data_IF_664326712246
#
_entry.id   IF_664326712246
#
_cell.length_a   1.000
_cell.length_b   1.000
_cell.length_c   1.000
_cell.angle_alpha   90.00
_cell.angle_beta   90.00
_cell.angle_gamma   90.00
#
_symmetry.space_group_name_H-M   'P 1'
#
loop_
_entity.id
_entity.type
_entity.pdbx_description
1 polymer ?
#
# COMPACT_ATOMS: atom_id res chain seq x y z
N UNK A 1 -37.22 -39.41 2.99
CA UNK A 1 -36.15 -40.52 2.44
C UNK A 1 -36.09 -40.08 1.19
N UNK A 2 -35.09 -39.36 0.35
CA UNK A 2 -35.22 -39.37 -0.86
C UNK A 2 -33.34 -39.86 -1.70
N UNK A 3 -33.63 -40.75 -2.33
CA UNK A 3 -32.80 -41.34 -2.93
C UNK A 3 -31.30 -40.65 -3.63
N UNK A 4 -30.18 -40.91 -2.66
CA UNK A 4 -28.57 -40.51 -3.34
C UNK A 4 -28.29 -41.15 -4.57
N UNK A 5 -28.88 -41.31 -5.30
CA UNK A 5 -28.07 -42.52 -6.13
C UNK A 5 -28.69 -41.04 -8.02
N UNK A 6 -28.66 -40.13 -7.72
CA UNK A 6 -29.32 -39.47 -8.55
C UNK A 6 -29.00 -37.83 -8.98
N UNK A 7 -27.19 -37.74 -8.43
CA UNK A 7 -26.62 -36.46 -9.07
C UNK A 7 -25.53 -36.98 -10.20
N UNK A 8 -25.12 -37.93 -11.18
CA UNK A 8 -24.12 -38.06 -11.07
C UNK A 8 -23.93 -36.17 -12.01
N UNK A 9 -23.17 -35.35 -11.74
CA UNK A 9 -22.69 -34.33 -12.23
C UNK A 9 -20.93 -34.58 -12.15
N UNK A 10 -20.48 -35.40 -12.99
CA UNK A 10 -19.07 -35.86 -13.58
C UNK A 10 -18.82 -34.31 -14.19
N UNK A 11 -18.01 -33.31 -13.19
CA UNK A 11 -17.63 -32.29 -13.89
C UNK A 11 -16.16 -32.33 -14.32
N UNK A 12 -16.09 -32.24 -15.36
CA UNK A 12 -14.45 -32.25 -15.72
C UNK A 12 -13.50 -31.98 -14.82
N UNK A 13 -12.23 -32.67 -14.97
CA UNK A 13 -11.17 -32.42 -14.45
C UNK A 13 -10.08 -31.41 -15.13
N UNK A 14 -10.72 -30.49 -15.84
CA UNK A 14 -9.89 -29.13 -15.98
C UNK A 14 -9.63 -27.68 -15.75
N UNK A 15 -9.17 -28.20 -14.13
CA UNK A 15 -8.63 -27.46 -13.22
C UNK A 15 -6.95 -27.69 -13.49
N UNK A 16 -6.30 -28.38 -14.13
CA UNK A 16 -4.97 -28.59 -14.56
C UNK A 16 -4.30 -27.49 -15.10
N UNK A 17 -4.88 -26.88 -16.14
CA UNK A 17 -4.53 -25.41 -16.66
C UNK A 17 -5.18 -24.23 -16.61
N UNK A 18 -4.72 -23.61 -15.87
CA UNK A 18 -5.27 -22.37 -15.09
C UNK A 18 -3.51 -21.75 -16.17
N UNK A 19 -3.85 -20.85 -17.05
CA UNK A 19 -2.69 -20.59 -17.73
C UNK A 19 -1.91 -19.37 -16.39
N UNK A 20 -0.75 -19.26 -17.23
CA UNK A 20 0.24 -17.75 -16.08
C UNK A 20 -0.36 -16.53 -16.18
N UNK A 21 -1.73 -16.38 -17.28
CA UNK A 21 -2.60 -15.27 -18.07
C UNK A 21 -2.31 -14.76 -16.48
N UNK A 22 -2.48 -15.02 -15.22
CA UNK A 22 -3.19 -13.78 -14.05
C UNK A 22 -2.43 -12.41 -13.69
N UNK A 23 -1.21 -12.26 -14.55
CA UNK A 23 0.07 -11.71 -14.93
C UNK A 23 0.26 -10.93 -15.64
N UNK A 24 -0.14 -10.75 -16.74
CA UNK A 24 0.52 -10.47 -17.98
C UNK A 24 0.13 -8.92 -18.35
N UNK A 25 0.75 -8.38 -18.69
CA UNK A 25 0.36 -6.74 -19.03
C UNK A 25 -0.11 -7.08 -20.32
N UNK A 26 -1.02 -6.35 -20.73
CA UNK A 26 -2.02 -6.72 -22.16
C UNK A 26 -1.99 -5.75 -22.78
N UNK A 27 -1.10 -5.95 -23.98
CA UNK A 27 -1.08 -4.80 -25.27
C UNK A 27 -2.49 -3.98 -25.47
N UNK A 28 -2.48 -2.36 -25.95
CA UNK A 28 -3.44 -1.92 -26.38
C UNK A 28 -4.12 -3.39 -27.68
N UNK A 29 -5.30 -2.89 -27.75
CA UNK A 29 -5.75 -3.58 -29.10
C UNK A 29 -5.40 -3.02 -30.72
N UNK A 30 -4.83 -3.27 -31.64
CA UNK A 30 -4.69 -2.85 -32.62
C UNK A 30 -5.57 -2.38 -33.38
N UNK A 31 -5.50 -1.17 -34.38
CA UNK A 31 -7.08 -0.25 -34.58
C UNK A 31 -6.69 0.76 -35.73
N UNK A 32 -7.70 1.11 -36.35
CA UNK A 32 -7.47 2.54 -37.27
C UNK A 32 -8.26 3.98 -35.82
N UNK A 33 -7.56 5.15 -35.75
CA UNK A 33 -7.74 6.36 -35.27
C UNK A 33 -8.09 7.52 -36.30
N UNK A 34 -9.39 8.31 -36.03
CA UNK A 34 -9.48 9.21 -36.97
C UNK A 34 -8.04 10.38 -37.07
N UNK A 35 -7.33 10.48 -36.11
CA UNK A 35 -6.43 11.33 -35.65
C UNK A 35 -5.19 10.86 -34.83
N UNK A 36 -3.80 11.42 -34.84
CA UNK A 36 -2.36 11.39 -34.10
C UNK A 36 -3.33 11.29 -32.36
N UNK A 37 -3.85 12.35 -32.12
CA UNK A 37 -4.09 12.48 -30.27
C UNK A 37 -5.30 11.92 -30.34
N UNK A 38 -5.96 11.20 -30.58
CA UNK A 38 -7.23 10.42 -30.62
C UNK A 38 -6.42 8.85 -30.39
N UNK A 39 -5.66 8.19 -31.12
CA UNK A 39 -4.67 7.27 -30.95
C UNK A 39 -3.87 7.14 -30.25
N UNK A 40 -2.72 8.16 -29.61
CA UNK A 40 -2.35 8.12 -28.71
C UNK A 40 -3.31 8.44 -27.07
N UNK A 41 -4.33 9.38 -26.94
CA UNK A 41 -5.05 8.90 -25.80
C UNK A 41 -5.45 7.88 -25.39
N UNK A 42 -6.11 6.74 -26.65
CA UNK A 42 -6.22 6.02 -26.57
C UNK A 42 -5.69 4.62 -25.85
N UNK A 43 -4.36 4.80 -26.12
CA UNK A 43 -3.16 3.98 -25.91
C UNK A 43 -2.85 4.16 -24.77
N UNK A 44 -2.49 5.63 -24.40
CA UNK A 44 -2.18 5.71 -22.64
C UNK A 44 -3.45 5.37 -22.10
N UNK A 45 -4.68 5.86 -22.34
CA UNK A 45 -5.72 5.28 -21.62
C UNK A 45 -5.34 3.88 -21.24
N UNK A 46 -5.07 2.86 -21.84
CA UNK A 46 -5.23 1.22 -22.54
C UNK A 46 -4.20 1.26 -21.38
N UNK A 47 -2.82 1.35 -21.38
CA UNK A 47 -2.51 1.23 -20.87
C UNK A 47 -1.99 1.58 -19.04
N UNK A 48 -2.63 2.95 -18.77
CA UNK A 48 -3.27 3.04 -17.68
C UNK A 48 -4.12 2.05 -16.98
N UNK A 49 -5.00 1.70 -17.77
CA UNK A 49 -6.21 0.72 -17.07
C UNK A 49 -5.56 -0.80 -16.62
N UNK A 50 -4.61 -0.96 -17.20
CA UNK A 50 -3.59 -2.51 -17.75
C UNK A 50 -2.33 -2.14 -16.60
N UNK A 51 -1.96 -0.64 -16.02
CA UNK A 51 -0.74 -0.78 -14.85
C UNK A 51 0.20 -0.50 -15.84
N UNK A 52 0.37 -0.09 -16.77
CA UNK A 52 1.76 0.63 -17.94
C UNK A 52 1.71 1.84 -18.36
N UNK A 53 2.68 2.80 -18.21
CA UNK A 53 2.40 4.10 -19.13
C UNK A 53 3.40 3.59 -20.52
N UNK A 54 2.63 4.02 -21.60
CA UNK A 54 3.18 4.29 -23.63
C UNK A 54 3.70 5.91 -23.43
N UNK A 55 4.64 5.49 -23.95
CA UNK A 55 5.33 6.85 -24.38
C UNK A 55 6.33 6.87 -25.37
N UNK A 56 6.22 8.07 -25.98
CA UNK A 56 6.86 8.42 -27.49
C UNK A 56 8.45 7.94 -27.34
N UNK A 57 8.78 7.02 -28.17
CA UNK A 57 10.36 6.72 -28.49
C UNK A 57 11.36 7.65 -29.39
N UNK A 58 10.43 7.59 -30.63
CA UNK A 58 10.73 8.68 -31.85
C UNK A 58 9.46 9.07 -32.83
N UNK A 59 9.79 9.99 -33.54
CA UNK A 59 8.47 10.65 -34.01
C UNK A 59 9.33 10.67 -35.69
N UNK A 60 8.41 10.61 -37.06
CA UNK A 60 8.73 10.55 -38.30
C UNK A 60 7.48 11.32 -39.09
N UNK A 61 8.21 12.48 -39.25
CA UNK A 61 6.87 13.89 -39.72
C UNK A 61 7.19 13.84 -41.15
N UNK A 62 6.20 13.57 -42.29
CA UNK A 62 6.96 13.82 -43.52
C UNK A 62 7.19 15.26 -43.98
N UNK A 63 8.29 15.76 -44.40
CA UNK A 63 8.90 17.21 -44.73
C UNK A 63 8.93 17.19 -46.22
N UNK A 64 9.16 18.99 -46.68
CA UNK A 64 8.86 18.81 -48.10
C UNK A 64 9.98 18.61 -48.87
N UNK A 65 10.98 17.88 -47.62
CA UNK A 65 12.26 17.15 -48.61
C UNK A 65 12.40 15.84 -48.59
N UNK A 66 10.95 15.14 -48.46
CA UNK A 66 10.70 13.40 -48.62
C UNK A 66 9.06 13.28 -48.52
N UNK A 67 8.50 14.02 -49.72
CA UNK A 67 7.50 13.67 -50.33
C UNK A 67 6.83 12.28 -50.20
N UNK A 68 5.93 11.51 -49.49
CA UNK A 68 5.42 10.24 -49.69
C UNK A 68 5.56 10.09 -48.72
N UNK A 69 6.25 9.96 -48.08
CA UNK A 69 6.65 9.22 -46.54
C UNK A 69 4.69 9.30 -45.61
N UNK A 70 4.43 8.29 -45.08
CA UNK A 70 3.82 8.09 -44.20
C UNK A 70 4.39 8.85 -42.85
N UNK A 71 3.57 9.58 -41.97
CA UNK A 71 4.18 10.08 -40.54
C UNK A 71 4.06 8.58 -39.66
N UNK A 72 4.62 8.91 -39.21
CA UNK A 72 4.83 7.39 -37.95
C UNK A 72 5.70 7.84 -36.60
N UNK A 73 5.24 7.07 -35.36
CA UNK A 73 5.10 7.52 -34.26
C UNK A 73 5.67 5.76 -33.32
N UNK A 74 6.72 5.92 -32.96
CA UNK A 74 7.56 4.70 -32.71
C UNK A 74 7.03 4.94 -31.18
N UNK A 75 5.93 4.19 -30.02
CA UNK A 75 6.30 4.32 -28.94
C UNK A 75 6.76 3.47 -27.81
N UNK A 76 6.34 2.95 -26.74
CA UNK A 76 7.15 1.77 -26.17
C UNK A 76 6.91 2.47 -24.67
N UNK A 77 7.36 1.47 -23.57
CA UNK A 77 6.74 1.76 -22.12
C UNK A 77 7.82 2.33 -21.67
N UNK A 78 7.59 3.42 -20.44
CA UNK A 78 8.05 4.31 -19.63
C UNK A 78 9.34 3.70 -19.01
N UNK A 79 8.91 2.53 -19.12
CA UNK A 79 10.50 1.29 -18.55
C UNK A 79 11.65 1.02 -19.36
N UNK A 80 11.21 1.19 -20.77
CA UNK A 80 12.21 1.02 -21.86
C UNK A 80 13.58 1.62 -21.93
N UNK A 81 14.46 0.85 -22.31
CA UNK A 81 15.76 1.36 -22.63
C UNK A 81 16.41 1.64 -21.78
N UNK A 82 17.92 2.06 -21.56
CA UNK A 82 18.83 2.46 -20.74
C UNK A 82 19.05 3.82 -20.45
N UNK A 83 19.13 3.87 -18.95
CA UNK A 83 20.31 5.08 -18.83
C UNK A 83 21.40 5.83 -19.60
N UNK A 84 21.44 7.20 -19.82
CA UNK A 84 22.57 7.60 -20.74
C UNK A 84 23.63 8.80 -19.41
N UNK A 85 24.20 8.43 -19.19
CA UNK A 85 24.84 9.42 -18.46
C UNK A 85 24.92 10.53 -18.41
N UNK A 86 24.43 11.41 -18.29
CA UNK A 86 25.14 12.91 -19.10
C UNK A 86 25.65 13.39 -18.33
N UNK A 87 26.99 14.16 -18.13
CA UNK A 87 27.72 14.73 -17.18
C UNK A 87 28.36 13.77 -16.37
N UNK A 88 28.72 12.47 -16.93
CA UNK A 88 29.52 11.59 -16.38
C UNK A 88 29.57 11.16 -15.20
N UNK A 89 28.24 11.12 -14.62
CA UNK A 89 27.75 10.65 -13.27
C UNK A 89 26.73 9.40 -13.44
N UNK A 90 27.33 8.26 -12.66
CA UNK A 90 27.03 7.01 -12.53
C UNK A 90 25.65 6.44 -11.97
N UNK A 91 25.13 5.73 -12.25
CA UNK A 91 24.08 5.57 -10.62
C UNK A 91 24.85 5.71 -9.41
N UNK A 92 25.88 5.26 -8.94
CA UNK A 92 26.65 5.46 -7.87
C UNK A 92 26.92 6.48 -7.66
N UNK A 93 27.24 7.51 -8.53
CA UNK A 93 27.68 9.00 -7.79
C UNK A 93 26.34 9.73 -7.53
N UNK A 94 25.18 9.47 -8.19
CA UNK A 94 23.80 10.31 -7.72
C UNK A 94 23.42 10.59 -6.53
N UNK A 95 23.59 11.70 -6.39
CA UNK A 95 22.93 11.96 -4.64
C UNK A 95 21.10 12.59 -4.92
N UNK A 96 20.75 12.16 -5.83
CA UNK A 96 19.54 12.65 -6.25
C UNK A 96 18.73 10.57 -6.21
N UNK A 97 17.41 11.03 -4.86
CA UNK A 97 16.78 10.25 -4.86
C UNK A 97 15.63 9.42 -5.86
N UNK A 98 15.46 9.65 -6.97
CA UNK A 98 15.09 9.14 -8.16
C UNK A 98 16.13 7.93 -8.93
N UNK A 99 16.09 6.41 -8.33
CA UNK A 99 16.73 5.73 -9.22
C UNK A 99 15.79 5.60 -10.75
N UNK A 100 16.79 5.38 -11.30
CA UNK A 100 15.56 4.82 -12.88
C UNK A 100 14.92 3.88 -12.79
N UNK A 101 13.62 4.37 -13.72
CA UNK A 101 12.57 3.08 -13.62
C UNK A 101 12.73 2.65 -14.58
N UNK A 102 13.75 2.94 -15.45
CA UNK A 102 14.08 1.70 -16.66
C UNK A 102 15.36 0.67 -16.61
N UNK A 103 14.33 -0.45 -17.06
CA UNK A 103 14.69 -1.39 -17.20
C UNK A 103 14.51 -2.05 -18.49
N UNK A 104 15.11 -1.52 -19.59
CA UNK A 104 14.90 -1.83 -20.92
C UNK A 104 14.28 -3.27 -21.34
N UNK A 105 12.88 -2.46 -20.70
CA UNK A 105 11.30 -2.95 -21.25
C UNK A 105 11.56 -3.21 -23.03
N UNK A 106 11.03 -4.09 -23.17
CA UNK A 106 10.58 -4.67 -24.75
C UNK A 106 9.94 -4.56 -25.90
N UNK A 107 8.62 -3.90 -24.82
CA UNK A 107 7.48 -3.37 -25.21
C UNK A 107 7.42 -2.16 -26.17
N UNK A 108 6.71 -2.31 -27.39
CA UNK A 108 6.88 -1.30 -28.49
C UNK A 108 5.85 -1.49 -29.25
N UNK A 109 5.36 -0.19 -30.09
CA UNK A 109 3.73 0.25 -30.93
C UNK A 109 4.59 0.54 -31.91
N UNK A 110 3.87 0.64 -32.92
CA UNK A 110 3.78 2.10 -34.20
C UNK A 110 2.65 2.82 -34.25
N UNK A 111 2.40 3.77 -34.22
CA UNK A 111 1.46 4.84 -34.99
C UNK A 111 2.16 5.03 -36.24
N UNK A 112 1.43 4.76 -37.20
CA UNK A 112 1.18 5.04 -38.49
C UNK A 112 0.04 6.00 -39.05
N UNK A 113 0.53 6.82 -39.73
CA UNK A 113 -1.16 8.00 -39.93
C UNK A 113 -0.67 8.59 -41.36
N UNK A 114 -1.49 9.10 -41.98
CA UNK A 114 -2.10 10.15 -43.05
C UNK A 114 -2.92 10.90 -42.26
N UNK A 115 -3.65 12.09 -43.09
CA UNK A 115 -4.29 12.91 -42.81
C UNK A 115 -5.71 12.15 -42.87
N UNK A 116 -6.35 11.81 -41.58
CA UNK A 116 -7.67 11.39 -41.57
C UNK A 116 -8.20 9.65 -41.02
N UNK A 117 -6.87 9.19 -41.46
CA UNK A 117 -6.55 7.66 -40.38
C UNK A 117 -5.29 7.56 -39.88
N UNK A 118 -5.28 6.81 -38.51
CA UNK A 118 -4.18 6.54 -37.99
C UNK A 118 -3.94 5.08 -37.50
N UNK A 119 -3.29 4.43 -38.07
CA UNK A 119 -3.37 3.06 -37.66
C UNK A 119 -2.24 3.04 -36.77
N UNK A 120 -2.45 1.89 -35.97
CA UNK A 120 -1.75 1.30 -34.53
C UNK A 120 -1.43 -0.09 -34.90
N UNK A 121 0.06 -0.36 -34.74
CA UNK A 121 0.31 -1.98 -35.12
C UNK A 121 1.23 -1.96 -33.49
N UNK A 122 0.66 -3.35 -33.21
CA UNK A 122 1.71 -3.65 -31.81
C UNK A 122 3.02 -4.48 -32.57
N UNK A 123 4.61 -3.90 -32.22
CA UNK A 123 5.59 -4.37 -32.80
C UNK A 123 6.15 -5.22 -31.62
N UNK A 124 5.86 -4.90 -30.50
CA UNK A 124 6.53 -6.44 -29.34
C UNK A 124 5.38 -5.97 -28.25
N UNK A 125 4.35 -7.12 -28.52
CA UNK A 125 3.68 -7.32 -26.62
C UNK A 125 3.99 -7.05 -25.47
N UNK A 126 5.20 -7.73 -25.60
CA UNK A 126 6.00 -8.72 -24.46
C UNK A 126 6.51 -7.79 -23.07
N UNK A 127 6.20 -7.22 -21.97
CA UNK A 127 6.65 -6.84 -20.50
C UNK A 127 7.26 -7.43 -19.95
N UNK A 128 8.79 -6.96 -19.51
CA UNK A 128 9.30 -7.65 -18.74
C UNK A 128 9.44 -7.59 -16.97
N UNK A 129 8.13 -6.67 -16.87
CA UNK A 129 7.90 -6.25 -15.68
C UNK A 129 6.19 -6.47 -15.34
N UNK A 130 5.71 -6.53 -13.97
CA UNK A 130 4.40 -6.70 -13.59
C UNK A 130 3.78 -4.90 -13.25
N UNK A 131 2.44 -5.08 -13.55
CA UNK A 131 2.09 -3.35 -13.45
C UNK A 131 2.21 -2.86 -12.31
N UNK A 132 2.60 -1.27 -12.80
CA UNK A 132 2.78 -0.51 -12.02
C UNK A 132 1.54 -0.14 -10.68
N UNK A 133 1.60 -0.52 -9.89
CA UNK A 133 0.68 -0.66 -8.61
C UNK A 133 0.90 0.81 -8.27
N UNK A 134 2.23 1.51 -8.02
CA UNK A 134 2.29 3.20 -8.06
C UNK A 134 2.26 4.14 -8.79
N UNK A 135 1.10 4.65 -8.33
CA UNK A 135 0.88 6.14 -8.72
C UNK A 135 2.12 7.03 -8.21
N UNK A 136 2.99 7.65 -9.80
CA UNK A 136 3.85 8.40 -8.84
C UNK A 136 3.13 9.64 -8.04
N UNK A 137 3.65 9.87 -6.99
CA UNK A 137 2.65 10.78 -5.66
C UNK A 137 3.18 12.38 -6.61
N UNK A 138 2.32 13.11 -6.71
CA UNK A 138 1.70 14.35 -7.47
C UNK A 138 2.24 15.15 -6.06
N UNK A 139 3.79 15.00 -5.81
CA UNK A 139 4.06 15.72 -4.77
C UNK A 139 4.11 17.61 -4.74
N UNK A 140 3.36 17.97 -4.26
CA UNK A 140 2.80 19.94 -4.17
C UNK A 140 4.01 20.27 -4.50
N UNK A 141 4.42 21.75 -5.24
CA UNK A 141 5.49 22.15 -4.91
C UNK A 141 5.61 23.26 -3.93
N UNK A 142 4.42 23.58 -3.02
CA UNK A 142 4.15 24.24 -2.06
C UNK A 142 5.07 23.81 -1.19
N UNK A 143 5.37 25.05 0.25
CA UNK A 143 6.19 24.99 1.34
C UNK A 143 5.22 24.60 2.50
N UNK A 144 5.36 22.82 2.94
CA UNK A 144 4.98 22.64 4.09
C UNK A 144 5.17 23.55 5.02
N UNK A 145 3.85 23.70 6.20
CA UNK A 145 3.81 24.35 7.27
C UNK A 145 4.62 23.78 8.26
N UNK A 146 5.49 24.22 9.27
CA UNK A 146 5.81 24.06 10.57
C UNK A 146 5.05 23.31 11.21
N UNK A 147 5.46 21.94 11.44
CA UNK A 147 4.39 21.05 12.29
C UNK A 147 3.59 20.88 11.61
N UNK A 148 3.91 20.57 9.92
CA UNK A 148 3.19 19.29 9.38
C UNK A 148 4.12 18.86 8.54
N UNK A 149 3.72 17.74 7.53
CA UNK A 149 4.13 16.78 6.69
C UNK A 149 3.67 16.41 5.23
N UNK A 150 4.14 16.22 4.31
CA UNK A 150 3.82 16.11 3.05
C UNK A 150 2.79 15.40 2.96
N UNK A 151 1.24 14.98 3.23
CA UNK A 151 0.58 14.16 2.23
C UNK A 151 -0.56 14.63 1.34
N UNK A 152 -1.50 13.28 1.41
CA UNK A 152 -2.48 13.88 0.12
C UNK A 152 -3.69 13.56 1.02
N UNK A 153 -5.32 14.57 0.73
CA UNK A 153 -5.08 15.44 -0.19
C UNK A 153 -4.63 16.85 0.47
N UNK A 154 -3.67 16.91 1.67
CA UNK A 154 -3.48 18.04 1.96
C UNK A 154 -2.67 17.81 2.89
N UNK A 155 -1.70 18.81 3.09
CA UNK A 155 -0.49 18.44 4.15
C UNK A 155 -0.61 18.32 5.56
N UNK A 156 -0.52 16.96 6.59
CA UNK A 156 -0.81 16.65 7.50
C UNK A 156 -0.30 17.14 8.76
N UNK A 157 -0.67 17.78 9.92
CA UNK A 157 -1.91 17.40 10.47
C UNK A 157 -2.48 18.97 9.99
N UNK A 158 -3.98 19.14 9.79
CA UNK A 158 -4.74 19.93 9.40
C UNK A 158 -4.19 21.47 10.17
N UNK A 159 -3.99 21.19 11.64
CA UNK A 159 -3.78 22.44 12.29
C UNK A 159 -2.67 22.64 12.28
N UNK A 160 -1.92 22.02 11.93
CA UNK A 160 0.15 22.16 12.06
C UNK A 160 0.60 21.69 13.50
N UNK A 161 0.33 20.46 14.38
CA UNK A 161 0.19 20.03 15.48
C UNK A 161 1.24 18.59 15.06
N UNK A 162 1.82 18.58 14.34
CA UNK A 162 3.04 17.17 14.51
C UNK A 162 4.10 17.70 15.44
N UNK A 163 3.44 16.55 16.97
CA UNK A 163 4.55 17.14 17.67
C UNK A 163 4.25 15.55 18.65
N UNK A 164 5.54 15.04 19.63
CA UNK A 164 5.18 13.87 20.42
C UNK A 164 4.57 14.13 21.83
N UNK A 165 3.82 15.12 21.78
CA UNK A 165 2.72 15.86 22.87
C UNK A 165 1.52 15.19 22.37
N UNK A 166 1.21 15.49 21.03
CA UNK A 166 -0.11 15.99 20.20
C UNK A 166 -0.31 14.15 19.44
N UNK A 167 0.55 13.80 18.78
CA UNK A 167 0.79 12.88 17.91
C UNK A 167 1.18 11.63 18.18
N UNK A 168 0.58 10.42 17.89
CA UNK A 168 0.87 8.76 18.11
C UNK A 168 1.57 8.40 17.21
N UNK A 169 2.25 7.18 16.94
CA UNK A 169 1.93 6.09 16.17
C UNK A 169 1.55 4.92 16.69
N UNK A 170 0.41 4.08 16.10
CA UNK A 170 -0.08 2.99 16.16
C UNK A 170 -0.15 2.11 15.10
N UNK A 171 0.88 1.12 15.93
CA UNK A 171 1.35 -0.40 14.96
C UNK A 171 0.47 -1.37 14.99
N UNK A 172 -0.73 -1.48 13.67
CA UNK A 172 -1.90 -2.49 13.99
C UNK A 172 -1.69 -3.63 13.70
N UNK A 173 -1.87 -4.62 14.65
CA UNK A 173 -2.05 -6.26 14.24
C UNK A 173 -0.46 -6.85 13.52
N UNK A 174 0.24 -6.72 13.88
CA UNK A 174 1.60 -6.65 13.49
C UNK A 174 1.83 -8.47 13.87
N UNK A 175 0.70 -8.84 13.77
CA UNK A 175 0.83 -10.48 14.55
C UNK A 175 1.57 -11.65 13.60
N UNK A 176 2.06 -13.09 14.82
CA UNK A 176 2.46 -14.31 13.48
C UNK A 176 0.90 -14.62 13.15
N UNK A 177 0.52 -14.61 13.53
CA UNK A 177 -0.99 -14.95 12.93
C UNK A 177 -1.45 -14.21 11.58
N UNK A 178 -1.10 -12.89 11.12
CA UNK A 178 -1.43 -12.20 9.76
C UNK A 178 -0.30 -11.93 9.47
N UNK A 179 1.23 -12.05 9.61
CA UNK A 179 2.49 -12.10 9.09
C UNK A 179 3.18 -13.19 8.78
N UNK A 180 3.00 -14.53 9.50
CA UNK A 180 4.26 -15.16 9.09
C UNK A 180 3.63 -17.16 9.28
N UNK A 181 4.49 -17.83 8.35
CA UNK A 181 4.09 -18.96 8.24
C UNK A 181 3.47 -19.74 9.23
N UNK A 182 2.03 -21.05 8.94
CA UNK A 182 1.49 -21.31 10.05
C UNK A 182 0.71 -20.79 10.70
N UNK A 183 -0.05 -19.05 10.59
CA UNK A 183 -0.95 -18.17 11.20
C UNK A 183 -2.23 -18.34 10.48
N UNK A 184 -3.22 -17.40 11.16
CA UNK A 184 -4.13 -17.57 10.74
C UNK A 184 -4.14 -17.49 9.33
N UNK A 185 -3.84 -16.36 8.31
CA UNK A 185 -4.61 -15.56 7.16
C UNK A 185 -3.85 -16.79 6.11
N UNK A 186 -2.54 -17.74 6.53
CA UNK A 186 -2.77 -18.86 5.46
C UNK A 186 -3.57 -19.73 5.17
N UNK A 187 -4.32 -19.94 6.52
CA UNK A 187 -5.18 -20.64 6.44
C UNK A 187 -6.77 -20.33 6.02
N UNK A 188 -6.89 -19.08 5.97
CA UNK A 188 -8.05 -18.00 5.25
C UNK A 188 -7.49 -18.32 3.41
N UNK A 189 -6.15 -18.53 2.82
CA UNK A 189 -6.03 -18.90 1.96
C UNK A 189 -5.22 -17.90 1.44
N UNK A 190 -4.68 -16.76 2.09
CA UNK A 190 -4.12 -15.53 1.41
C UNK A 190 -2.62 -15.38 1.53
N UNK A 191 -2.16 -14.49 0.80
CA UNK A 191 -0.94 -14.48 0.39
C UNK A 191 -0.16 -13.50 1.47
N UNK A 192 0.41 -14.00 2.62
CA UNK A 192 1.19 -12.96 3.71
C UNK A 192 2.42 -12.44 3.28
N UNK A 193 2.88 -12.83 1.77
CA UNK A 193 4.32 -11.58 1.34
C UNK A 193 4.27 -10.33 1.50
N UNK A 194 3.15 -9.56 1.07
CA UNK A 194 3.20 -8.32 1.49
C UNK A 194 3.17 -7.87 2.50
N UNK A 195 2.53 -8.16 3.96
CA UNK A 195 2.51 -7.95 4.92
C UNK A 195 3.83 -8.33 5.60
N UNK A 196 4.55 -9.92 5.18
CA UNK A 196 6.28 -9.68 5.87
C UNK A 196 6.96 -8.33 5.33
N UNK A 197 6.71 -8.41 4.04
CA UNK A 197 7.36 -7.08 3.25
C UNK A 197 7.51 -5.72 4.15
N UNK A 198 6.33 -5.53 5.05
CA UNK A 198 6.41 -4.28 6.06
C UNK A 198 7.45 -4.56 7.08
N UNK A 199 7.63 -5.43 8.02
CA UNK A 199 8.13 -5.82 8.90
C UNK A 199 9.47 -4.77 9.10
N UNK A 200 10.45 -4.82 8.00
CA UNK A 200 11.82 -3.65 8.32
C UNK A 200 11.18 -2.47 7.99
N UNK A 201 10.35 -2.02 7.37
CA UNK A 201 9.72 -0.80 7.48
C UNK A 201 9.52 -0.10 8.27
N UNK A 202 8.74 -0.93 9.24
CA UNK A 202 7.50 -0.63 10.60
C UNK A 202 9.02 -0.58 11.70
N UNK A 203 9.67 -1.79 11.84
CA UNK A 203 11.23 -1.12 12.62
C UNK A 203 11.68 0.12 11.87
N UNK A 204 11.90 0.30 10.88
CA UNK A 204 12.60 1.59 11.36
C UNK A 204 12.07 2.68 11.27
N UNK A 205 10.26 2.96 11.30
CA UNK A 205 9.65 3.70 11.19
C UNK A 205 9.53 3.74 13.33
N UNK A 206 9.33 2.70 13.44
CA UNK A 206 9.23 2.22 15.58
C UNK A 206 10.07 3.35 15.95
N UNK A 207 11.51 2.71 15.47
CA UNK A 207 12.69 3.28 15.84
C UNK A 207 12.16 4.77 15.83
N UNK A 208 12.19 5.31 14.90
CA UNK A 208 11.83 6.76 14.52
C UNK A 208 11.39 7.67 15.80
N UNK A 209 10.09 6.86 16.38
CA UNK A 209 9.15 7.24 16.81
C UNK A 209 9.68 7.23 17.84
N UNK A 210 10.19 6.40 18.61
CA UNK A 210 11.07 5.90 19.58
C UNK A 210 12.04 6.88 20.18
N UNK A 211 13.02 6.96 19.09
CA UNK A 211 14.20 7.96 18.98
C UNK A 211 13.79 9.83 19.18
N UNK A 212 12.59 9.78 18.79
CA UNK A 212 11.86 10.99 19.20
C UNK A 212 11.32 11.55 20.07
N UNK A 213 10.64 10.26 20.79
CA UNK A 213 9.70 10.74 22.16
C UNK A 213 8.89 10.58 22.12
N UNK A 214 8.00 10.25 20.56
CA UNK A 214 6.61 10.32 20.92
C UNK A 214 5.65 8.38 20.90
N UNK A 215 4.40 8.58 21.97
CA UNK A 215 3.72 7.89 22.40
C UNK A 215 3.46 7.07 20.73
N UNK A 216 3.56 5.86 21.20
CA UNK A 216 3.35 4.38 20.32
C UNK A 216 2.55 3.63 21.26
N UNK A 217 1.43 2.99 20.33
CA UNK A 217 0.59 1.99 20.62
C UNK A 217 0.51 0.67 19.77
N UNK A 218 0.23 -0.42 20.03
CA UNK A 218 0.13 -1.29 19.43
C UNK A 218 -0.92 -2.35 19.88
N UNK A 219 -1.70 -2.70 18.68
CA UNK A 219 -2.72 -3.46 18.65
C UNK A 219 -2.41 -4.93 18.23
N UNK A 220 -3.40 -6.12 18.74
CA UNK A 220 -3.62 -7.32 18.22
C UNK A 220 -5.10 -7.81 18.56
N UNK A 221 -5.53 -8.15 17.14
CA UNK A 221 -6.55 -9.26 16.91
C UNK A 221 -6.60 -10.41 18.21
N UNK A 222 -7.60 -10.69 18.92
CA UNK A 222 -7.56 -11.69 19.17
C UNK A 222 -8.94 -12.04 20.80
N UNK A 223 -9.53 -13.12 20.74
CA UNK A 223 -10.48 -13.91 21.92
C UNK A 223 -9.74 -14.14 23.02
N UNK A 224 -10.31 -14.13 24.31
CA UNK A 224 -10.05 -14.98 25.26
C UNK A 224 -9.73 -16.13 25.12
N UNK A 225 -9.46 -17.21 25.42
CA UNK A 225 -9.03 -18.26 25.73
C UNK A 225 -10.45 -19.03 25.76
N UNK A 226 -11.40 -18.74 26.55
CA UNK A 226 -12.70 -19.30 26.88
C UNK A 226 -13.76 -18.92 25.63
N UNK A 227 -13.21 -18.43 24.24
CA UNK A 227 -13.99 -17.91 23.30
C UNK A 227 -15.30 -16.87 23.90
N UNK A 228 -14.94 -16.45 25.15
CA UNK A 228 -15.95 -15.52 25.59
C UNK A 228 -16.54 -13.77 24.67
N UNK A 229 -15.11 -13.76 24.49
CA UNK A 229 -15.13 -12.59 22.68
C UNK A 229 -15.47 -12.97 21.90
N UNK A 230 -15.93 -14.04 21.52
CA UNK A 230 -15.90 -14.70 20.20
C UNK A 230 -17.22 -14.78 19.95
N UNK A 231 -18.19 -13.77 19.27
CA UNK A 231 -19.31 -13.72 18.69
C UNK A 231 -19.53 -15.12 17.70
N UNK A 232 -20.79 -15.74 17.67
CA UNK A 232 -21.27 -17.21 16.82
C UNK A 232 -20.94 -16.69 15.08
N UNK A 233 -21.15 -15.83 14.77
CA UNK A 233 -21.23 -15.21 13.40
C UNK A 233 -20.01 -15.61 12.80
N UNK A 234 -19.00 -14.62 14.00
CA UNK A 234 -17.51 -14.58 13.54
C UNK A 234 -16.63 -15.81 13.30
N UNK A 235 -17.24 -16.69 14.72
CA UNK A 235 -16.94 -18.32 14.35
C UNK A 235 -17.14 -18.75 13.52
N UNK A 236 -18.52 -18.97 12.82
CA UNK A 236 -19.01 -19.36 11.81
C UNK A 236 -17.90 -18.77 10.33
N UNK A 237 -18.14 -17.25 10.17
CA UNK A 237 -17.28 -17.00 8.93
C UNK A 237 -15.91 -17.19 9.14
N UNK A 238 -15.01 -17.19 10.15
CA UNK A 238 -13.89 -17.78 9.99
C UNK A 238 -13.20 -19.40 9.71
N UNK A 239 -14.13 -20.20 9.85
CA UNK A 239 -14.10 -21.41 8.90
C UNK A 239 -14.59 -21.73 7.58
N UNK A 240 -15.20 -20.92 7.13
CA UNK A 240 -15.81 -20.22 5.69
C UNK A 240 -14.18 -20.00 4.43
N UNK A 241 -13.47 -21.45 4.82
CA UNK A 241 -12.49 -21.69 3.64
C UNK A 241 -12.16 -23.01 3.66
N UNK A 242 -10.93 -23.19 2.52
CA UNK A 242 -10.66 -24.24 2.36
C UNK A 242 -10.14 -25.59 3.23
N UNK A 243 -9.59 -25.39 4.29
CA UNK A 243 -9.24 -25.86 5.34
C UNK A 243 -10.34 -26.09 6.15
N UNK A 244 -11.27 -25.16 6.36
CA UNK A 244 -12.52 -25.48 7.51
C UNK A 244 -12.04 -24.62 9.10
N UNK A 245 -10.57 -24.36 8.71
CA UNK A 245 -10.18 -23.75 10.17
C UNK A 245 -10.08 -22.38 10.01
N UNK A 246 -10.57 -22.37 11.68
CA UNK A 246 -10.89 -20.71 12.03
C UNK A 246 -10.53 -20.52 13.34
N UNK A 247 -11.46 -19.09 13.72
CA UNK A 247 -10.72 -18.87 14.99
C UNK A 247 -10.86 -19.93 16.24
N UNK A 248 -9.95 -20.13 17.07
CA UNK A 248 -9.74 -20.91 18.20
C UNK A 248 -9.43 -22.89 17.68
N UNK A 249 -8.85 -23.42 16.62
CA UNK A 249 -8.32 -23.81 15.80
C UNK A 249 -6.87 -23.92 16.50
N UNK A 250 -6.89 -25.03 16.39
CA UNK A 250 -5.41 -25.63 16.62
C UNK A 250 -4.32 -25.62 15.35
N UNK A 251 -3.21 -24.47 15.28
CA UNK A 251 -2.10 -24.36 14.12
C UNK A 251 -0.46 -24.67 14.77
N UNK A 252 0.18 -24.32 14.19
CA UNK A 252 1.40 -24.95 14.30
C UNK A 252 2.08 -23.69 15.33
N UNK A 253 1.34 -22.62 15.65
CA UNK A 253 1.59 -21.54 16.22
C UNK A 253 0.59 -20.91 17.46
N UNK A 254 0.01 -22.78 17.69
CA UNK A 254 -0.92 -22.35 18.90
C UNK A 254 -2.53 -22.22 18.53
N UNK A 255 -3.43 -22.01 18.81
CA UNK A 255 -4.91 -22.01 18.69
C UNK A 255 -4.90 -20.65 17.94
N UNK A 256 -5.59 -20.52 16.85
CA UNK A 256 -5.37 -19.07 15.88
C UNK A 256 -6.53 -18.17 16.19
N UNK A 257 -5.65 -16.60 16.44
CA UNK A 257 -6.62 -15.57 16.65
C UNK A 257 -6.93 -16.01 18.60
N UNK A 258 -6.05 -16.85 19.71
CA UNK A 258 -6.33 -16.48 20.73
C UNK A 258 -5.07 -16.01 21.41
N UNK A 259 -5.55 -14.99 22.69
CA UNK A 259 -5.31 -14.11 23.78
C UNK A 259 -4.38 -15.55 24.11
N UNK A 260 -2.99 -15.59 24.18
CA UNK A 260 -1.49 -15.96 24.97
C UNK A 260 -0.89 -16.96 24.15
N UNK A 261 -1.13 -17.26 22.93
CA UNK A 261 -0.68 -18.42 21.98
C UNK A 261 0.38 -17.56 21.14
N UNK A 262 1.09 -18.23 20.94
CA UNK A 262 2.10 -18.31 20.02
C UNK A 262 2.24 -17.28 18.55
N UNK A 263 1.20 -17.85 17.95
CA UNK A 263 0.94 -17.17 17.01
C UNK A 263 -0.25 -15.87 16.76
N UNK A 264 -0.53 -15.80 18.16
CA UNK A 264 -1.18 -14.07 18.52
C UNK A 264 -0.34 -13.47 18.48
N UNK A 265 1.06 -13.24 19.38
CA UNK A 265 1.86 -12.45 19.72
C UNK A 265 2.36 -11.64 18.54
N UNK A 266 3.02 -10.31 18.50
CA UNK A 266 3.44 -9.35 17.97
C UNK A 266 4.88 -9.47 17.28
N UNK A 267 4.81 -9.80 16.06
CA UNK A 267 6.11 -10.54 15.33
C UNK A 267 7.74 -9.89 16.48
N UNK A 268 8.46 -10.43 16.45
CA UNK A 268 9.70 -10.36 17.54
C UNK A 268 10.15 -8.81 16.89
N UNK A 269 10.74 -8.67 15.37
CA UNK A 269 11.18 -7.27 15.05
C UNK A 269 10.59 -6.22 15.54
N UNK A 270 9.04 -6.14 15.75
CA UNK A 270 8.37 -4.82 16.15
C UNK A 270 7.51 -5.48 17.82
N UNK A 271 8.58 -5.97 18.64
CA UNK A 271 7.87 -6.00 19.80
C UNK A 271 7.78 -4.76 20.61
N UNK A 272 7.08 -4.23 21.44
CA UNK A 272 6.74 -3.53 22.14
C UNK A 272 7.52 -3.69 23.29
N UNK A 273 7.83 -2.17 23.58
CA UNK A 273 8.63 -1.87 24.94
C UNK A 273 7.61 -1.47 26.10
N UNK A 274 8.47 -1.94 27.25
CA UNK A 274 7.16 -1.85 28.48
C UNK A 274 6.38 -0.88 28.28
N UNK A 275 6.57 0.59 28.17
CA UNK A 275 6.08 1.38 28.27
C UNK A 275 5.19 2.07 26.74
N UNK A 276 5.12 0.84 25.84
CA UNK A 276 4.41 0.84 24.83
C UNK A 276 2.92 0.07 25.33
N UNK A 277 1.92 0.57 25.37
CA UNK A 277 0.60 0.21 25.16
C UNK A 277 0.56 -0.80 24.30
N UNK A 278 0.00 -1.99 24.50
CA UNK A 278 -0.52 -2.73 23.60
C UNK A 278 -2.22 -2.84 24.06
N UNK A 279 -2.64 -2.64 22.90
CA UNK A 279 -4.54 -2.89 23.26
C UNK A 279 -5.03 -4.10 22.70
N UNK A 280 -5.36 -5.30 23.23
CA UNK A 280 -5.81 -6.52 22.85
C UNK A 280 -7.38 -6.30 22.44
N UNK A 281 -7.96 -6.32 20.86
CA UNK A 281 -9.04 -5.89 20.80
C UNK A 281 -9.99 -7.29 20.17
N UNK A 282 -11.51 -7.54 20.48
CA UNK A 282 -11.80 -8.64 20.07
C UNK A 282 -12.53 -8.41 18.78
N UNK A 283 -12.34 -7.31 18.44
CA UNK A 283 -12.86 -6.45 16.93
C UNK A 283 -11.53 -5.75 15.68
N UNK A 284 -12.15 -5.65 14.83
CA UNK A 284 -11.60 -5.04 13.70
C UNK A 284 -10.79 -3.93 14.09
N UNK A 285 -12.10 -2.54 14.52
CA UNK A 285 -11.55 -1.70 15.19
C UNK A 285 -11.18 -1.37 16.59
N UNK A 286 -9.63 -0.84 16.89
CA UNK A 286 -9.19 -1.16 18.20
C UNK A 286 -9.84 0.15 19.27
N UNK A 287 -11.17 0.58 18.62
CA UNK A 287 -11.69 1.00 20.01
C UNK A 287 -12.87 0.94 20.70
N UNK A 288 -13.36 -0.24 20.19
CA UNK A 288 -14.47 -1.28 19.92
C UNK A 288 -13.85 -1.91 20.93
N UNK A 289 -14.96 -2.62 22.35
CA UNK A 289 -14.71 -3.03 23.50
C UNK A 289 -13.09 -2.72 24.02
N UNK A 290 -12.06 -1.66 24.34
CA UNK A 290 -11.08 -1.36 24.40
C UNK A 290 -11.08 -0.02 25.58
N UNK A 291 -9.77 0.21 26.34
CA UNK A 291 -9.70 1.33 26.96
C UNK A 291 -8.00 2.23 25.88
N UNK A 292 -8.78 1.88 24.31
CA UNK A 292 -7.26 3.01 23.73
C UNK A 292 -7.67 4.60 23.65
N UNK A 293 -9.35 4.21 23.47
CA UNK A 293 -9.27 5.86 23.65
C UNK A 293 -9.06 6.91 24.64
N UNK A 294 -9.42 6.01 26.25
CA UNK A 294 -9.24 6.63 27.41
C UNK A 294 -7.00 6.77 27.43
N UNK A 295 -6.53 5.71 26.80
CA UNK A 295 -5.19 5.68 26.80
C UNK A 295 -4.92 7.08 26.18
N UNK A 296 -5.18 6.90 24.61
CA UNK A 296 -4.56 8.27 23.61
C UNK A 296 -5.22 9.77 24.63
N UNK A 297 -6.24 9.60 25.21
CA UNK A 297 -6.88 11.39 25.57
C UNK A 297 -6.15 11.49 26.93
N UNK A 298 -5.87 10.54 27.83
CA UNK A 298 -4.87 10.92 29.29
C UNK A 298 -3.78 11.41 28.53
N UNK A 299 -2.88 10.72 27.22
CA UNK A 299 -1.83 11.51 26.73
C UNK A 299 -1.66 12.55 26.32
N UNK A 300 -3.03 13.52 26.15
CA UNK A 300 -3.48 14.23 25.43
C UNK A 300 -3.00 14.34 23.46
N UNK A 301 -3.53 12.94 23.52
CA UNK A 301 -2.47 12.63 21.36
C UNK A 301 -4.27 12.85 21.07
N UNK A 302 -3.71 14.11 19.75
CA UNK A 302 -4.95 14.29 18.67
C UNK A 302 -4.84 13.84 17.53
N UNK A 303 -3.39 13.24 17.28
CA UNK A 303 -3.04 12.84 15.58
C UNK A 303 -2.83 11.55 15.89
N UNK A 304 -2.81 10.85 15.07
CA UNK A 304 -2.84 9.29 14.56
C UNK A 304 -1.58 9.20 13.60
N UNK A 305 -1.03 8.45 13.47
CA UNK A 305 0.27 7.92 12.57
C UNK A 305 -0.59 6.11 12.55
N UNK A 306 -1.19 6.22 11.49
CA UNK A 306 -1.30 4.51 11.38
C UNK A 306 -0.87 3.50 10.00
N UNK A 307 -0.16 2.12 10.84
CA UNK A 307 0.27 1.77 10.35
C UNK A 307 0.19 0.34 10.93
N UNK A 308 0.52 -0.56 9.58
CA UNK A 308 -0.21 -2.12 9.85
C UNK A 308 -0.61 -2.88 8.79
N UNK A 309 -1.68 -3.97 9.32
CA UNK A 309 -1.95 -4.91 8.81
C UNK A 309 -3.86 -5.05 9.48
N UNK A 310 -4.69 -5.39 8.27
CA UNK A 310 -4.69 -5.46 7.10
C UNK A 310 -5.83 -4.04 6.70
N UNK A 311 -5.03 -3.36 5.30
CA UNK A 311 -5.36 -1.75 5.42
C UNK A 311 -6.90 -1.54 5.48
N UNK A 312 -7.55 -2.14 4.46
CA UNK A 312 -8.69 -2.33 4.26
C UNK A 312 -9.65 -2.60 5.07
N UNK A 313 -9.30 -3.72 6.44
CA UNK A 313 -10.26 -4.50 7.65
C UNK A 313 -9.51 -3.13 9.08
N UNK A 314 -8.62 -4.04 9.92
CA UNK A 314 -8.19 -3.70 10.79
C UNK A 314 -7.76 -2.01 10.65
N UNK A 315 -6.55 -1.54 9.92
CA UNK A 315 -6.68 -0.22 9.65
C UNK A 315 -7.65 0.92 9.45
N UNK A 316 -8.60 0.46 8.30
CA UNK A 316 -9.04 1.39 7.56
C UNK A 316 -10.73 1.68 8.89
N UNK A 317 -11.22 0.25 9.33
CA UNK A 317 -12.02 0.14 10.73
C UNK A 317 -11.42 1.15 12.17
N UNK A 318 -9.81 1.26 12.24
CA UNK A 318 -9.49 2.17 13.57
C UNK A 318 -9.32 3.13 13.10
N UNK A 319 -8.96 3.49 11.71
CA UNK A 319 -9.19 4.95 11.42
C UNK A 319 -10.87 5.46 11.30
N UNK A 320 -11.77 4.77 10.70
CA UNK A 320 -12.82 5.47 10.80
C UNK A 320 -13.45 5.76 12.34
N UNK A 321 -12.92 5.19 12.78
CA UNK A 321 -13.61 4.87 14.64
C UNK A 321 -12.67 6.31 15.20
N UNK A 322 -11.95 6.55 14.73
CA UNK A 322 -10.74 7.56 15.23
C UNK A 322 -11.49 8.98 15.02
N UNK A 323 -11.22 8.59 13.40
CA UNK A 323 -12.01 10.05 12.64
C UNK A 323 -13.56 11.03 13.40
N UNK A 324 -14.12 9.86 13.45
CA UNK A 324 -15.46 9.69 14.50
C UNK A 324 -15.15 10.41 15.45
N UNK A 325 -14.52 10.38 16.03
CA UNK A 325 -13.84 11.05 17.11
C UNK A 325 -13.14 12.28 17.40
N UNK A 326 -12.94 12.72 16.36
CA UNK A 326 -12.26 13.99 16.20
C UNK A 326 -10.61 13.47 16.24
N UNK A 327 -10.26 12.55 16.12
CA UNK A 327 -8.72 12.46 16.16
C UNK A 327 -8.14 12.71 14.31
N UNK A 328 -6.86 13.93 14.26
CA UNK A 328 -6.64 13.73 13.11
C UNK A 328 -5.83 12.38 12.36
N UNK A 329 -5.88 11.99 11.54
CA UNK A 329 -5.52 10.33 11.11
C UNK A 329 -4.49 11.16 9.99
N UNK A 330 -3.36 10.30 9.86
CA UNK A 330 -2.52 9.73 8.58
C UNK A 330 -2.08 8.61 8.27
N UNK A 331 -3.00 7.81 7.37
CA UNK A 331 -2.35 6.47 7.07
C UNK A 331 -1.37 6.52 6.30
N UNK A 332 -0.50 5.24 6.62
CA UNK A 332 0.97 5.15 5.44
C UNK A 332 0.87 3.79 4.34
N UNK A 333 0.65 4.75 3.64
CA UNK A 333 0.79 3.91 2.05
C UNK A 333 1.55 2.64 1.98
N UNK A 334 3.16 3.00 2.09
CA UNK A 334 4.16 2.02 2.07
C UNK A 334 4.26 1.52 3.64
N UNK A 335 3.32 1.73 4.71
CA UNK A 335 3.61 1.08 5.61
C UNK A 335 2.30 0.34 6.14
N UNK A 336 1.37 0.10 5.11
CA UNK A 336 0.29 -0.95 5.72
C UNK A 336 0.11 -1.95 3.95
N UNK A 337 -0.56 -2.93 4.48
CA UNK A 337 -0.59 -4.24 3.59
C UNK A 337 -2.17 -4.21 3.63
N UNK A 338 -2.37 -5.19 2.45
CA UNK A 338 -3.79 -5.95 2.89
C UNK A 338 -3.53 -7.34 1.43
N UNK A 339 -4.42 -8.48 1.87
CA UNK A 339 -4.47 -10.02 1.47
C UNK A 339 -4.88 -9.31 -0.26
N UNK A 340 -5.49 -8.37 -0.64
CA UNK A 340 -5.62 -7.81 -2.41
C UNK A 340 -4.81 -6.27 -2.42
N UNK A 341 -4.33 -6.33 -3.87
CA UNK A 341 -3.51 -4.85 -3.62
C UNK A 341 -4.31 -4.20 -3.87
N UNK A 342 -5.94 -4.46 -4.67
CA UNK A 342 -6.96 -3.77 -5.18
C UNK A 342 -7.90 -3.23 -3.74
N UNK A 343 -7.52 -3.73 -3.28
CA UNK A 343 -8.72 -3.80 -1.39
C UNK A 343 -7.43 -2.44 -0.67
N UNK A 344 -6.31 -3.13 -1.05
CA UNK A 344 -5.33 -1.50 -0.39
C UNK A 344 -5.58 -0.20 -1.04
N UNK A 345 -5.51 -0.22 -2.32
CA UNK A 345 -5.64 1.02 -3.40
C UNK A 345 -7.06 1.07 -2.93
N UNK A 346 -7.88 0.60 -3.24
CA UNK A 346 -9.13 1.47 -2.47
C UNK A 346 -9.64 2.05 -1.57
N UNK A 347 -9.10 1.73 -0.43
CA UNK A 347 -9.09 2.08 0.81
C UNK A 347 -8.36 3.72 0.61
N UNK A 348 -7.02 3.84 0.00
CA UNK A 348 -6.02 4.72 -0.18
C UNK A 348 -6.86 5.46 -0.72
N UNK A 349 -7.58 5.23 -1.77
CA UNK A 349 -8.65 6.44 -2.64
C UNK A 349 -9.52 6.49 -1.75
N UNK A 350 -10.46 5.95 -0.84
CA UNK A 350 -11.57 5.88 -0.17
C UNK A 350 -11.32 7.25 0.85
N UNK A 351 -9.81 7.37 1.60
CA UNK A 351 -9.54 7.77 2.71
C UNK A 351 -9.23 9.37 2.32
N UNK A 352 -8.98 9.74 0.85
CA UNK A 352 -8.66 10.99 0.43
C UNK A 352 -9.73 11.62 -0.41
N UNK A 353 -10.96 10.78 -0.59
CA UNK A 353 -11.90 11.41 -0.98
C UNK A 353 -12.46 12.46 -0.23
N UNK A 354 -13.72 13.35 -1.27
CA UNK A 354 -14.30 14.66 0.03
C UNK A 354 -13.43 15.64 0.34
N UNK A 355 -12.11 15.72 0.10
CA UNK A 355 -11.14 16.87 0.99
C UNK A 355 -10.10 15.87 1.96
N UNK A 356 -10.37 14.77 2.02
CA UNK A 356 -9.65 13.68 2.98
C UNK A 356 -10.76 13.36 4.61
N UNK A 357 -11.79 12.89 3.58
CA UNK A 357 -12.58 12.42 4.29
C UNK A 357 -12.96 11.86 5.89
N UNK A 358 -11.80 10.99 5.55
CA UNK A 358 -10.87 10.04 6.63
C UNK A 358 -9.76 10.62 7.33
N UNK A 359 -9.06 11.58 6.74
CA UNK A 359 -8.07 11.74 7.01
C UNK A 359 -7.02 12.03 6.33
N UNK A 360 -5.84 11.78 6.11
CA UNK A 360 -5.17 11.80 4.89
C UNK A 360 -3.84 10.43 4.97
N UNK A 361 -3.30 10.51 3.26
CA UNK A 361 -2.29 8.83 3.07
C UNK A 361 -1.03 9.81 3.23
N UNK A 362 0.07 9.10 3.39
CA UNK A 362 1.86 9.50 3.86
C UNK A 362 2.71 8.27 3.32
N UNK A 363 3.66 8.88 3.10
CA UNK A 363 4.43 7.69 3.30
C UNK A 363 5.51 7.59 4.23
N UNK A 364 5.60 6.43 4.85
CA UNK A 364 6.88 6.24 5.92
C UNK A 364 7.98 7.57 5.71
N UNK A 365 8.30 7.38 4.66
CA UNK A 365 9.53 8.49 4.35
C UNK A 365 9.60 10.11 4.89
N UNK A 366 7.85 10.36 4.67
CA UNK A 366 7.53 11.65 4.83
C UNK A 366 7.32 11.88 6.68
N UNK A 367 6.83 10.73 6.97
CA UNK A 367 6.88 10.91 8.74
C UNK A 367 8.50 10.75 9.49
N UNK A 368 8.99 10.04 8.70
CA UNK A 368 10.33 9.50 9.57
C UNK A 368 11.11 10.92 9.05
N UNK A 369 11.11 11.81 7.80
CA UNK A 369 11.68 13.05 8.20
C UNK A 369 10.90 14.24 8.96
N UNK A 370 9.59 14.18 9.15
CA UNK A 370 9.28 14.73 10.02
C UNK A 370 9.56 14.67 11.66
N UNK A 371 9.88 13.69 11.73
CA UNK A 371 10.34 13.13 13.32
C UNK A 371 11.51 13.37 13.51
N UNK A 372 12.26 13.33 12.76
CA UNK A 372 14.02 14.10 12.68
C UNK A 372 14.08 15.11 12.72
N UNK A 373 13.27 15.73 11.90
CA UNK A 373 13.14 17.18 11.40
C UNK A 373 13.10 17.91 13.24
N UNK A 374 12.01 17.13 13.82
CA UNK A 374 11.75 17.96 15.09
C UNK A 374 12.19 17.27 16.30
N UNK A 375 13.42 16.53 16.25
CA UNK A 375 14.31 16.27 16.77
C UNK A 375 15.45 17.12 16.46
N UNK A 376 16.01 17.44 15.66
CA UNK A 376 17.24 18.01 15.11
C UNK A 376 16.81 20.02 16.05
N UNK A 377 15.31 20.26 15.49
CA UNK A 377 15.22 21.64 16.17
C UNK A 377 15.45 21.81 17.60
N UNK A 378 14.42 20.59 18.74
CA UNK A 378 14.35 20.86 19.52
C UNK A 378 16.02 20.53 20.39
N UNK A 379 17.05 19.72 19.54
CA UNK A 379 18.28 19.31 20.39
C UNK A 379 18.72 20.95 20.19
N UNK A 380 18.62 21.82 19.01
CA UNK A 380 19.70 23.17 19.11
C UNK A 380 19.03 24.04 19.33
N UNK A 381 17.36 23.75 20.28
CA UNK A 381 17.00 25.01 21.16
C UNK A 381 17.46 24.55 22.60
N UNK A 382 17.86 22.83 22.93
CA UNK A 382 18.15 22.56 24.15
C UNK A 382 19.67 22.68 23.98
N UNK A 383 20.87 22.92 23.45
CA UNK A 383 22.07 22.97 23.56
C UNK A 383 22.95 24.46 24.17
N UNK A 384 21.93 25.29 23.90
CA UNK A 384 22.63 26.78 25.26
C UNK A 384 22.38 26.52 26.42
N UNK A 385 21.06 26.12 26.55
CA UNK A 385 21.01 25.58 28.01
C UNK A 385 21.84 24.58 29.01
N UNK A 386 22.89 23.88 27.82
CA UNK A 386 23.56 22.75 28.83
C UNK A 386 24.87 22.75 28.87
N UNK A 387 25.66 24.15 28.24
CA UNK A 387 26.60 24.86 28.15
C UNK A 387 26.63 25.48 28.85
N UNK A 388 25.82 26.30 30.05
CA UNK A 388 25.70 27.23 31.09
C UNK A 388 26.00 26.95 32.77
#
# INVERSE_FOLDING_TARGET
>A
MADPADLNLDAPSDLQDIPELAMQLIPPPEGTYPDKNSLLTAVQSHGKAHGYNVVVKSSSTPTEKKPGRTAKVWLRCDRGGHYRPRNGLTEETRKRRRTSRLMDCPFMLVAAGSPGIWTLTVLNPTHNHGPVIEKPRQVSHHKVRKGQLPALPYDWPHDATFTPYTTALVIIDMQKDFCAPGGYMEYQGYDISAAQALIPKLQRLLNTFRSGGFPIYHTREGHRPDLSTLSSREAYRSRNNAAGMGIGSHGPLGRLLIRGEGGWNIVDELSPYADEPVIDKPGRGAFAHTDFELLLRNKGVKNLVIAGVTTDVCVSTTMREANDRGFDCVVLEDGTSAAEPSLHVGTMDSIKMEGGIFGAVAKIEDVVHAVENFKSVTMKKLAPQLTG
#
